data_IF_132902453653
#
_entry.id   IF_132902453653
#
_cell.length_a   1.000
_cell.length_b   1.000
_cell.length_c   1.000
_cell.angle_alpha   90.00
_cell.angle_beta   90.00
_cell.angle_gamma   90.00
#
_symmetry.space_group_name_H-M   'P 1'
#
loop_
_entity.id
_entity.type
_entity.pdbx_description
1 polymer ?
#
# COMPACT_ATOMS: atom_id res chain seq x y z
N UNK A 1 9.44 15.61 1.98
CA UNK A 1 10.43 15.57 3.18
C UNK A 1 10.81 14.03 3.24
N UNK A 2 10.20 13.26 3.80
CA UNK A 2 10.93 11.91 3.84
C UNK A 2 11.80 11.48 2.76
N UNK A 3 11.26 11.11 1.39
CA UNK A 3 12.91 10.89 0.47
C UNK A 3 13.80 11.87 0.84
N UNK A 4 13.90 12.74 1.47
CA UNK A 4 15.25 13.85 1.36
C UNK A 4 15.83 13.70 2.13
N UNK A 5 14.91 13.08 3.80
CA UNK A 5 15.39 12.86 5.31
C UNK A 5 16.30 11.17 5.08
N UNK A 6 15.71 10.28 3.69
CA UNK A 6 16.27 8.97 3.58
C UNK A 6 17.69 9.12 2.92
N UNK A 7 17.56 10.35 2.18
CA UNK A 7 18.89 10.40 1.09
C UNK A 7 19.84 11.31 1.70
N UNK A 8 19.72 11.83 3.24
CA UNK A 8 20.74 12.58 4.22
C UNK A 8 20.98 11.40 4.95
N UNK A 9 20.58 10.40 5.44
CA UNK A 9 20.80 9.49 6.23
C UNK A 9 21.70 8.37 5.66
N UNK A 10 22.11 8.30 3.92
CA UNK A 10 22.94 7.35 3.66
C UNK A 10 22.21 5.91 3.05
N UNK A 11 20.95 5.93 3.45
CA UNK A 11 20.07 5.36 2.53
C UNK A 11 20.10 5.34 1.03
N UNK A 12 20.76 4.16 0.17
CA UNK A 12 20.66 4.13 -0.91
C UNK A 12 19.78 3.55 -1.89
N UNK A 13 19.17 4.24 -2.51
CA UNK A 13 17.65 4.01 -3.03
C UNK A 13 17.66 2.29 -3.53
N UNK A 14 16.41 2.13 -2.95
CA UNK A 14 16.25 1.06 -3.73
C UNK A 14 16.56 0.49 -5.27
N UNK A 15 17.04 -0.32 -5.42
CA UNK A 15 17.09 -0.58 -7.08
C UNK A 15 16.32 -0.37 -7.76
N UNK A 16 14.98 -0.91 -7.04
CA UNK A 16 13.52 -0.65 -7.70
C UNK A 16 13.70 1.11 -8.41
N UNK A 17 14.41 1.85 -7.95
CA UNK A 17 14.56 3.26 -8.14
C UNK A 17 15.39 3.26 -8.81
N UNK A 18 16.59 2.98 -9.02
CA UNK A 18 17.70 3.12 -9.87
C UNK A 18 17.00 3.55 -11.35
N UNK A 19 17.68 4.60 -11.81
CA UNK A 19 17.34 4.32 -13.28
C UNK A 19 15.80 4.99 -13.75
N UNK A 20 15.52 5.25 -12.76
CA UNK A 20 13.36 5.82 -12.69
C UNK A 20 14.05 7.29 -13.15
N UNK A 21 14.68 8.00 -13.03
CA UNK A 21 15.02 9.53 -13.50
C UNK A 21 14.96 9.21 -14.99
N UNK A 22 16.43 8.30 -15.59
CA UNK A 22 16.52 7.99 -16.99
C UNK A 22 15.14 7.63 -17.85
N UNK A 23 13.99 6.66 -17.45
CA UNK A 23 13.20 6.18 -17.65
C UNK A 23 11.63 6.86 -17.75
N UNK A 24 11.47 8.35 -17.21
CA UNK A 24 10.91 9.86 -17.26
C UNK A 24 10.66 9.78 -18.64
N UNK A 25 10.55 9.19 -19.37
CA UNK A 25 10.38 9.61 -20.93
C UNK A 25 8.91 10.46 -21.28
N UNK A 26 9.33 12.23 -21.50
CA UNK A 26 8.10 12.37 -22.18
C UNK A 26 6.72 11.49 -23.04
N UNK A 27 7.17 10.63 -23.33
CA UNK A 27 5.97 9.55 -24.18
C UNK A 27 5.28 8.70 -23.09
N UNK A 28 5.96 8.65 -22.05
CA UNK A 28 5.20 7.97 -21.27
C UNK A 28 4.17 8.41 -19.85
N UNK A 29 4.32 9.97 -20.17
CA UNK A 29 3.53 11.08 -19.18
C UNK A 29 1.53 10.58 -19.27
N UNK A 30 1.39 10.42 -20.74
CA UNK A 30 0.38 10.40 -21.04
C UNK A 30 -0.40 8.52 -19.93
N UNK A 31 0.42 7.44 -20.30
CA UNK A 31 0.35 6.26 -19.50
C UNK A 31 -0.01 6.70 -17.87
N UNK A 32 1.17 7.33 -17.32
CA UNK A 32 1.20 8.06 -16.10
C UNK A 32 0.10 8.37 -15.21
N UNK A 33 -0.34 9.40 -16.42
CA UNK A 33 -1.15 10.50 -15.53
C UNK A 33 -2.81 9.64 -16.34
N UNK A 34 -2.93 8.65 -16.98
CA UNK A 34 -4.33 8.01 -16.60
C UNK A 34 -4.25 7.02 -15.95
N UNK A 35 -3.04 6.19 -15.52
CA UNK A 35 -2.73 5.52 -14.51
C UNK A 35 -2.92 5.57 -12.90
N UNK A 36 -2.86 7.13 -12.27
CA UNK A 36 -3.19 7.61 -11.41
C UNK A 36 -4.40 7.42 -11.02
N UNK A 37 -5.02 8.19 -11.49
CA UNK A 37 -6.69 8.25 -11.13
C UNK A 37 -7.20 6.78 -10.82
N UNK A 38 -6.96 5.94 -11.95
CA UNK A 38 -7.44 4.28 -12.05
C UNK A 38 -7.27 4.01 -10.91
N UNK A 39 -5.82 3.63 -10.42
CA UNK A 39 -5.13 3.53 -9.00
C UNK A 39 -5.89 4.06 -7.64
N UNK A 40 -5.61 5.62 -7.78
CA UNK A 40 -6.80 5.99 -6.87
C UNK A 40 -8.18 5.84 -6.17
N UNK A 41 -8.61 5.30 -7.94
CA UNK A 41 -10.44 5.09 -7.47
C UNK A 41 -9.95 3.56 -7.05
N UNK A 42 -9.54 3.10 -7.56
CA UNK A 42 -9.17 1.61 -7.43
C UNK A 42 -9.48 0.70 -5.37
N UNK A 43 -7.69 2.23 -5.14
CA UNK A 43 -7.39 2.06 -3.52
C UNK A 43 -8.90 2.77 -2.81
N UNK A 44 -9.77 3.52 -3.21
CA UNK A 44 -10.56 4.49 -2.37
C UNK A 44 -11.92 3.15 -2.58
N UNK A 45 -12.39 2.31 -3.55
CA UNK A 45 -13.21 1.66 -3.67
C UNK A 45 -13.36 0.45 -2.90
N UNK A 46 -11.96 -0.28 -2.84
CA UNK A 46 -11.35 -1.26 -1.22
C UNK A 46 -11.70 -0.64 -0.11
N UNK A 47 -11.63 0.65 0.19
CA UNK A 47 -12.33 1.64 1.47
C UNK A 47 -13.06 1.62 1.86
N UNK A 48 -13.82 2.06 0.71
CA UNK A 48 -15.20 1.68 0.65
C UNK A 48 -16.08 0.24 0.89
N UNK A 49 -15.39 -0.56 0.47
CA UNK A 49 -16.17 -1.87 0.74
C UNK A 49 -15.04 -2.44 2.27
N UNK A 50 -14.13 -2.37 2.67
CA UNK A 50 -13.77 -2.38 3.81
C UNK A 50 -14.37 -1.96 5.35
N UNK A 51 -13.63 -0.55 4.86
CA UNK A 51 -14.16 0.26 6.27
C UNK A 51 -14.97 0.97 6.38
N UNK A 52 -16.12 1.43 4.47
CA UNK A 52 -17.25 1.87 4.85
C UNK A 52 -18.34 0.91 4.78
N UNK A 53 -18.24 -0.18 4.45
CA UNK A 53 -19.35 -1.38 4.70
C UNK A 53 -19.36 -2.51 5.44
N UNK A 54 -18.20 -2.86 5.45
CA UNK A 54 -17.71 -4.19 6.30
C UNK A 54 -17.33 -4.12 7.36
N UNK A 55 -16.92 -2.93 7.67
CA UNK A 55 -16.65 -2.66 9.04
C UNK A 55 -17.90 -2.08 10.02
N UNK A 56 -18.56 -0.99 9.26
CA UNK A 56 -20.12 -0.59 9.75
C UNK A 56 -20.98 -1.58 9.94
N UNK A 57 -20.83 -2.73 9.49
CA UNK A 57 -21.96 -3.89 9.14
C UNK A 57 -21.62 -5.01 10.89
N UNK A 58 -20.14 -4.88 10.96
CA UNK A 58 -19.53 -5.66 11.51
C UNK A 58 -19.85 -5.16 13.06
N UNK A 59 -19.49 -3.97 13.47
CA UNK A 59 -20.06 -2.90 14.18
C UNK A 59 -21.05 -2.78 15.01
N UNK A 60 -22.15 -2.93 13.91
CA UNK A 60 -23.41 -2.86 14.50
C UNK A 60 -23.77 -4.67 15.21
N UNK A 61 -23.21 -5.65 15.45
CA UNK A 61 -22.95 -6.52 15.66
C UNK A 61 -21.88 -7.13 16.56
N UNK A 62 -20.69 -6.39 16.63
CA UNK A 62 -19.88 -6.44 17.53
C UNK A 62 -18.90 -5.68 18.26
N UNK A 63 -18.44 -6.05 19.00
CA UNK A 63 -16.87 -4.60 19.71
C UNK A 63 -16.44 -4.04 18.57
N UNK A 64 -16.17 -2.92 18.51
CA UNK A 64 -15.50 -2.28 17.07
C UNK A 64 -14.11 -2.83 17.35
N UNK A 65 -13.69 -3.37 18.48
CA UNK A 65 -12.34 -3.40 18.00
C UNK A 65 -12.29 -4.89 17.63
N UNK A 66 -13.45 -5.59 17.45
CA UNK A 66 -13.47 -7.21 16.59
C UNK A 66 -13.51 -6.64 15.55
N UNK A 67 -14.36 -5.39 15.06
CA UNK A 67 -14.76 -5.39 13.89
C UNK A 67 -13.56 -4.82 12.93
N UNK A 68 -12.69 -3.53 13.61
CA UNK A 68 -11.39 -3.37 13.21
C UNK A 68 -10.41 -4.65 12.76
N UNK A 69 -10.24 -5.22 13.88
CA UNK A 69 -9.95 -6.71 13.61
C UNK A 69 -10.34 -7.72 12.34
N UNK A 70 -11.29 -7.79 12.32
CA UNK A 70 -11.82 -8.95 11.05
C UNK A 70 -11.52 -7.89 10.18
N UNK A 71 -11.96 -6.55 10.06
CA UNK A 71 -12.11 -6.67 8.70
C UNK A 71 -10.21 -5.57 8.15
N UNK A 72 -9.39 -5.44 8.95
CA UNK A 72 -8.32 -5.77 8.87
C UNK A 72 -7.99 -7.22 8.24
N UNK A 73 -8.25 -8.28 8.62
CA UNK A 73 -8.39 -9.65 8.02
C UNK A 73 -8.26 -10.18 6.79
N UNK A 74 -9.79 -9.81 7.16
CA UNK A 74 -10.74 -9.74 5.33
C UNK A 74 -9.45 -9.14 4.53
N UNK A 75 -9.48 -7.66 4.84
CA UNK A 75 -8.53 -6.81 3.48
C UNK A 75 -7.28 -7.65 3.16
N UNK A 76 -6.74 -8.19 4.51
CA UNK A 76 -5.18 -9.05 3.81
C UNK A 76 -5.73 -10.53 3.02
N UNK A 77 -6.53 -10.76 3.51
CA UNK A 77 -7.05 -12.50 3.03
C UNK A 77 -7.57 -11.79 1.34
N UNK A 78 -8.36 -10.94 1.22
CA UNK A 78 -8.54 -10.22 0.07
C UNK A 78 -7.48 -10.68 -1.51
N UNK A 79 -6.50 -10.46 -0.61
CA UNK A 79 -4.82 -10.49 -1.55
C UNK A 79 -4.29 -11.70 -1.47
N UNK A 80 -4.87 -12.74 -1.15
CA UNK A 80 -4.59 -14.51 -1.40
C UNK A 80 -3.84 -14.27 -2.79
N UNK A 81 -4.72 -13.87 -3.47
CA UNK A 81 -4.11 -14.29 -5.22
C UNK A 81 -2.61 -14.33 -5.26
N UNK A 82 -1.90 -13.44 -4.76
CA UNK A 82 -0.30 -13.31 -4.26
C UNK A 82 0.19 -14.84 -4.06
N UNK A 83 -0.81 -15.83 -3.40
CA UNK A 83 -0.74 -16.89 -3.17
C UNK A 83 0.59 -18.05 -4.30
N UNK A 84 -0.40 -17.37 -5.25
CA UNK A 84 0.53 -18.36 -6.75
C UNK A 84 1.40 -18.00 -7.14
N UNK A 85 2.62 -16.79 -6.64
CA UNK A 85 3.50 -16.17 -6.85
C UNK A 85 4.45 -17.03 -6.41
N UNK A 86 4.76 -17.01 -4.86
CA UNK A 86 5.63 -17.54 -3.99
C UNK A 86 5.08 -17.67 -2.60
N UNK A 87 4.60 -19.24 -1.91
CA UNK A 87 4.07 -18.64 -1.01
C UNK A 87 4.55 -17.75 0.87
N UNK A 88 6.10 -17.65 0.64
CA UNK A 88 7.17 -16.93 1.78
C UNK A 88 6.63 -16.20 1.32
N UNK A 89 6.67 -15.30 -0.17
CA UNK A 89 6.30 -13.52 -0.74
C UNK A 89 5.45 -13.25 0.17
N UNK A 90 4.27 -13.98 0.02
CA UNK A 90 2.64 -14.35 0.28
C UNK A 90 2.08 -14.11 1.17
N UNK A 91 3.00 -14.82 2.22
CA UNK A 91 2.98 -15.43 3.71
C UNK A 91 3.50 -13.64 4.11
N UNK A 92 4.71 -13.03 3.81
CA UNK A 92 5.16 -11.69 4.10
C UNK A 92 4.05 -10.38 3.48
N UNK A 93 3.24 -10.98 2.48
CA UNK A 93 2.17 -9.84 2.13
C UNK A 93 1.57 -9.72 2.70
N UNK A 94 0.38 -10.77 2.68
CA UNK A 94 -0.67 -10.53 3.49
C UNK A 94 -0.47 -10.45 5.17
N UNK A 95 0.23 -10.67 5.32
CA UNK A 95 0.47 -10.27 7.01
C UNK A 95 0.94 -8.91 7.57
N UNK A 96 1.49 -7.93 6.35
CA UNK A 96 1.97 -6.50 6.17
C UNK A 96 0.42 -6.17 5.92
N UNK A 97 -0.18 -6.75 4.68
CA UNK A 97 -1.76 -6.00 4.60
C UNK A 97 -2.79 -6.28 5.16
N UNK A 98 -2.71 -7.25 5.93
CA UNK A 98 -3.77 -7.16 7.78
C UNK A 98 -3.56 -5.88 8.80
N UNK A 99 -1.83 -5.65 8.60
CA UNK A 99 -1.39 -4.84 9.44
C UNK A 99 -1.62 -3.37 9.01
N UNK A 100 -1.79 -3.57 7.81
CA UNK A 100 -1.98 -2.39 7.00
C UNK A 100 -3.61 -1.72 6.73
N UNK A 101 -4.19 -2.84 7.07
CA UNK A 101 -5.78 -2.98 7.16
C UNK A 101 -6.34 -2.59 8.51
N UNK A 102 -5.67 -3.17 9.40
CA UNK A 102 -6.31 -2.48 10.83
C UNK A 102 -5.69 -1.20 11.38
N UNK A 103 -4.45 -0.61 10.45
CA UNK A 103 -4.36 0.56 10.50
C UNK A 103 -5.37 1.77 9.93
N UNK A 104 -5.37 1.51 8.80
CA UNK A 104 -6.62 1.83 7.61
C UNK A 104 -8.27 1.99 8.57
N UNK A 105 -8.64 0.89 9.72
CA UNK A 105 -9.67 0.94 10.26
C UNK A 105 -9.69 1.70 11.50
N UNK A 106 -8.86 1.59 12.66
CA UNK A 106 -8.39 2.46 13.50
C UNK A 106 -8.62 4.17 13.02
N UNK A 107 -7.77 4.49 11.42
CA UNK A 107 -7.79 5.93 11.47
C UNK A 107 -9.20 6.11 10.79
N UNK A 108 -10.15 5.28 10.20
CA UNK A 108 -11.61 5.51 9.96
C UNK A 108 -12.27 5.62 10.82
N UNK A 109 -12.46 4.75 12.07
CA UNK A 109 -13.18 4.74 13.61
C UNK A 109 -12.57 6.38 14.12
N UNK A 110 -11.64 6.59 14.18
CA UNK A 110 -11.19 7.71 14.94
C UNK A 110 -11.32 9.01 14.24
N UNK A 111 -11.40 9.03 12.96
CA UNK A 111 -11.27 9.91 11.81
C UNK A 111 -13.28 10.58 11.77
N UNK A 112 -13.69 9.47 12.12
CA UNK A 112 -15.48 9.27 11.95
C UNK A 112 -15.45 9.12 9.93
N UNK A 113 -14.37 9.10 9.09
CA UNK A 113 -14.49 9.14 7.98
C UNK A 113 -13.59 7.88 7.33
N UNK A 114 -13.90 7.46 6.01
CA UNK A 114 -12.76 6.93 5.18
C UNK A 114 -11.94 8.05 4.10
N UNK A 115 -12.18 9.16 3.95
CA UNK A 115 -11.57 9.95 3.29
C UNK A 115 -10.14 9.88 3.43
N UNK A 116 -9.51 10.20 4.57
CA UNK A 116 -8.33 10.03 4.88
C UNK A 116 -7.73 8.95 4.41
N UNK A 117 -8.23 7.68 4.87
CA UNK A 117 -7.83 5.91 4.72
C UNK A 117 -7.94 5.83 3.19
N UNK A 118 -8.66 6.38 2.42
CA UNK A 118 -8.79 6.31 0.89
C UNK A 118 -8.14 7.21 0.19
N UNK A 119 -7.88 8.08 0.65
CA UNK A 119 -6.75 9.40 -0.02
C UNK A 119 -4.84 8.62 0.46
N UNK A 120 -4.91 8.10 1.61
CA UNK A 120 -3.63 7.71 1.75
C UNK A 120 -3.42 6.22 1.08
N UNK A 121 -4.75 5.15 0.67
CA UNK A 121 -3.86 4.05 0.47
C UNK A 121 -4.26 4.34 -1.42
N UNK A 122 -4.70 4.76 -2.26
CA UNK A 122 -5.15 5.29 -3.29
C UNK A 122 -3.75 5.86 -3.32
N UNK A 123 -3.26 7.21 -2.83
CA UNK A 123 -2.05 7.19 -3.00
C UNK A 123 -0.58 6.56 -3.01
N UNK A 124 -0.94 5.72 -1.82
CA UNK A 124 0.18 4.82 -1.67
C UNK A 124 0.19 3.60 -2.64
N UNK A 125 -1.05 3.45 -3.60
CA UNK A 125 -1.10 2.31 -4.65
C UNK A 125 -0.26 2.99 -5.77
N UNK A 126 -0.80 4.00 -6.02
CA UNK A 126 -0.39 5.25 -7.25
C UNK A 126 1.00 5.13 -7.33
N UNK A 127 1.63 5.29 -6.01
CA UNK A 127 3.07 5.73 -6.20
C UNK A 127 4.12 4.04 -6.31
N UNK A 128 3.63 2.79 -5.48
CA UNK A 128 3.92 1.79 -6.10
C UNK A 128 4.03 1.41 -7.20
N UNK A 129 2.54 1.87 -8.09
CA UNK A 129 2.39 1.46 -9.33
C UNK A 129 2.94 2.22 -10.46
N UNK A 130 3.30 3.51 -9.97
CA UNK A 130 4.36 3.90 -11.33
C UNK A 130 5.71 4.06 -10.89
N UNK A 131 5.86 3.50 -9.91
CA UNK A 131 7.74 3.19 -9.61
C UNK A 131 7.74 2.17 -10.14
N UNK A 132 6.85 0.79 -10.03
CA UNK A 132 6.71 -0.22 -10.89
C UNK A 132 6.94 -0.08 -12.00
N UNK A 133 6.46 0.45 -12.67
CA UNK A 133 6.24 1.20 -13.85
C UNK A 133 7.53 1.55 -14.44
N UNK A 134 7.89 2.57 -13.89
CA UNK A 134 9.31 3.30 -14.13
C UNK A 134 10.61 2.42 -14.25
N UNK A 135 10.23 1.85 -12.80
CA UNK A 135 11.85 0.42 -13.23
C UNK A 135 11.55 -0.34 -14.12
N UNK A 136 10.18 -1.21 -15.05
CA UNK A 136 10.20 -1.57 -15.97
C UNK A 136 10.72 -1.08 -17.23
N UNK A 137 10.05 0.31 -17.12
CA UNK A 137 9.79 0.94 -18.76
C UNK A 137 12.29 1.51 -18.30
N UNK A 138 12.61 1.66 -17.48
CA UNK A 138 13.86 1.56 -17.50
C UNK A 138 14.34 0.51 -17.99
N UNK A 139 14.10 -0.95 -17.64
CA UNK A 139 14.73 -2.57 -18.15
C UNK A 139 14.27 -3.01 -19.34
N UNK A 140 12.93 -1.95 -19.99
CA UNK A 140 12.68 -2.32 -21.12
C UNK A 140 13.75 -2.46 -22.61
N UNK A 141 13.17 -3.19 -23.52
CA UNK A 141 14.02 -3.03 -24.82
C UNK A 141 13.72 -1.63 -25.44
N UNK A 142 14.72 -1.63 -26.46
CA UNK A 142 14.55 0.02 -26.90
C UNK A 142 13.55 0.15 -27.96
N UNK A 143 12.61 1.14 -27.64
CA UNK A 143 11.50 1.39 -28.56
C UNK A 143 10.01 0.47 -27.74
N UNK A 144 10.16 0.08 -26.81
CA UNK A 144 9.00 -0.59 -25.89
C UNK A 144 7.77 0.32 -25.88
N UNK A 145 6.57 -0.01 -26.09
CA UNK A 145 5.91 1.37 -25.65
C UNK A 145 4.80 1.12 -24.23
N UNK A 146 4.97 1.96 -23.53
CA UNK A 146 3.87 1.96 -21.94
C UNK A 146 2.88 0.90 -22.13
N UNK A 147 2.03 0.36 -22.71
CA UNK A 147 1.20 -0.53 -22.62
C UNK A 147 1.86 -2.34 -23.09
N UNK A 148 3.20 -2.38 -23.44
CA UNK A 148 3.90 -3.55 -23.61
C UNK A 148 4.83 -3.41 -22.72
N UNK A 149 5.51 -2.58 -21.67
CA UNK A 149 5.65 -2.45 -20.29
C UNK A 149 5.27 -2.86 -19.03
N UNK A 150 3.57 -2.48 -19.33
CA UNK A 150 2.87 -2.21 -18.40
C UNK A 150 2.30 -4.03 -18.38
N UNK A 151 2.06 -4.57 -19.74
CA UNK A 151 1.81 -6.01 -19.61
C UNK A 151 3.38 -6.79 -19.58
N UNK A 152 4.20 -6.70 -19.45
CA UNK A 152 5.41 -7.55 -19.29
C UNK A 152 5.23 -7.18 -17.43
N UNK A 153 5.20 -6.18 -17.12
CA UNK A 153 5.10 -6.21 -15.33
C UNK A 153 4.11 -7.00 -14.90
N UNK A 154 3.27 -6.87 -15.26
CA UNK A 154 1.73 -7.59 -15.00
C UNK A 154 1.56 -9.26 -14.89
N UNK A 155 2.93 -9.64 -16.07
CA UNK A 155 3.28 -11.10 -16.42
C UNK A 155 3.42 -12.13 -15.21
N UNK A 156 3.36 -13.38 -15.45
CA UNK A 156 3.39 -14.30 -14.69
C UNK A 156 5.15 -14.40 -14.02
N UNK A 157 5.98 -14.41 -15.37
CA UNK A 157 7.47 -14.15 -15.41
C UNK A 157 7.84 -13.14 -14.46
N UNK A 158 7.42 -11.61 -14.70
CA UNK A 158 7.90 -10.38 -14.28
C UNK A 158 7.73 -10.73 -12.42
N UNK A 159 6.00 -11.31 -12.26
CA UNK A 159 5.66 -11.16 -10.61
C UNK A 159 6.50 -12.65 -10.26
N UNK A 160 7.16 -13.33 -10.81
CA UNK A 160 8.41 -14.70 -10.26
C UNK A 160 9.35 -13.56 -9.97
N UNK A 161 9.92 -13.22 -11.19
CA UNK A 161 11.49 -12.12 -10.91
C UNK A 161 11.24 -11.26 -9.56
N UNK A 162 10.46 -10.30 -9.15
CA UNK A 162 10.04 -9.70 -7.76
C UNK A 162 10.49 -10.49 -6.89
N UNK A 163 10.26 -11.94 -6.72
CA UNK A 163 10.42 -12.55 -6.04
C UNK A 163 12.10 -13.07 -5.43
N UNK A 164 12.80 -12.75 -6.71
CA UNK A 164 14.26 -13.04 -6.51
C UNK A 164 14.86 -12.00 -5.69
N UNK A 165 14.14 -10.68 -5.26
CA UNK A 165 14.20 -9.79 -4.62
C UNK A 165 13.74 -9.71 -3.72
N UNK A 166 13.35 -10.81 -3.15
CA UNK A 166 12.49 -11.18 -1.39
C UNK A 166 12.93 -10.43 -0.51
N UNK A 167 14.40 -9.85 -0.50
CA UNK A 167 14.64 -9.47 0.64
C UNK A 167 14.32 -7.66 0.83
N UNK A 168 14.47 -7.33 -0.05
CA UNK A 168 14.41 -5.81 -0.02
C UNK A 168 12.49 -5.80 0.08
N UNK A 169 11.87 -6.60 -0.52
CA UNK A 169 10.57 -6.81 -0.51
C UNK A 169 9.98 -6.89 0.48
N UNK A 170 10.71 -7.62 1.26
CA UNK A 170 10.64 -7.73 2.56
C UNK A 170 10.81 -6.37 3.87
N UNK A 171 12.06 -6.40 3.50
CA UNK A 171 11.97 -4.76 3.80
C UNK A 171 11.25 -4.07 4.13
N UNK A 172 10.91 -3.87 2.52
CA UNK A 172 9.49 -2.56 2.50
C UNK A 172 8.69 -3.15 3.26
N UNK A 173 8.00 -4.47 3.30
CA UNK A 173 7.00 -4.92 3.53
C UNK A 173 6.95 -4.27 5.31
N UNK A 174 8.31 -4.74 5.93
CA UNK A 174 8.45 -4.36 7.44
C UNK A 174 8.39 -3.34 7.82
N UNK A 175 9.05 -2.19 6.83
CA UNK A 175 8.78 -0.64 7.08
C UNK A 175 7.51 -0.44 7.59
N UNK A 176 6.46 -0.43 6.13
CA UNK A 176 4.87 -0.85 6.27
C UNK A 176 4.26 -1.39 7.94
N UNK A 177 5.03 -2.24 8.26
CA UNK A 177 4.07 -3.10 9.26
C UNK A 177 4.94 -1.89 10.67
N UNK A 178 5.80 -1.45 10.42
CA UNK A 178 6.60 -0.76 12.10
C UNK A 178 6.02 0.41 11.66
N UNK A 179 5.60 0.81 11.07
CA UNK A 179 5.05 2.36 10.66
C UNK A 179 3.54 2.54 10.96
N UNK A 180 3.00 1.25 10.92
CA UNK A 180 1.42 1.11 11.14
C UNK A 180 1.06 0.67 12.23
N UNK A 181 1.71 -0.29 12.88
CA UNK A 181 1.87 -0.33 14.64
C UNK A 181 2.32 0.81 15.47
N UNK A 182 3.21 2.07 14.91
CA UNK A 182 3.29 3.18 15.51
C UNK A 182 2.22 4.15 14.88
N UNK A 183 1.78 4.29 13.52
CA UNK A 183 0.75 5.35 13.60
C UNK A 183 -0.52 4.73 14.76
N UNK A 184 -1.05 3.34 14.52
CA UNK A 184 -1.80 2.59 15.02
C UNK A 184 -1.82 3.39 16.87
N UNK A 185 -0.66 2.72 17.58
CA UNK A 185 -0.02 3.50 19.28
C UNK A 185 0.37 4.84 19.17
N UNK A 186 0.21 5.67 18.54
CA UNK A 186 -0.24 7.08 18.57
C UNK A 186 -1.26 7.51 18.36
N UNK A 187 -1.89 6.71 17.53
CA UNK A 187 -3.49 6.79 17.61
C UNK A 187 -4.31 6.71 18.89
N UNK A 188 -3.93 5.44 19.42
CA UNK A 188 -4.80 4.72 20.57
C UNK A 188 -4.45 6.04 21.38
N UNK A 189 -2.87 6.17 22.32
CA UNK A 189 -2.85 7.18 22.92
C UNK A 189 -3.35 8.42 22.73
N UNK A 190 -3.49 9.29 21.62
CA UNK A 190 -3.99 10.58 22.13
C UNK A 190 -5.43 9.88 22.16
N UNK A 191 -6.12 9.10 21.55
CA UNK A 191 -7.94 8.41 21.91
C UNK A 191 -7.85 8.60 23.47
N UNK A 192 -6.99 8.21 24.03
CA UNK A 192 -7.01 7.73 25.77
C UNK A 192 -6.87 9.49 26.43
N UNK A 193 -5.96 10.01 25.90
CA UNK A 193 -5.98 11.51 26.50
C UNK A 193 -7.48 12.02 26.17
N UNK A 194 -7.45 12.28 25.18
CA UNK A 194 -9.01 12.49 24.67
C UNK A 194 -9.92 12.54 25.66
N UNK A 195 -10.10 11.53 26.37
CA UNK A 195 -11.43 10.86 27.17
C UNK A 195 -10.98 11.08 28.50
N UNK A 196 -10.08 11.09 28.74
CA UNK A 196 -9.23 11.60 30.35
C UNK A 196 -9.72 13.07 30.37
N UNK A 197 -9.34 14.47 28.99
CA UNK A 197 -10.21 15.56 29.55
C UNK A 197 -11.47 15.38 29.28
N UNK A 198 -12.23 14.66 28.85
CA UNK A 198 -14.16 14.79 28.57
C UNK A 198 -14.38 14.79 29.81
N UNK A 199 -13.95 13.89 30.69
CA UNK A 199 -14.49 13.21 31.81
C UNK A 199 -14.08 14.05 33.05
N UNK A 200 -13.02 15.13 32.71
CA UNK A 200 -12.49 15.98 34.23
C UNK A 200 -13.41 17.22 34.01
#
# INVERSE_FOLDING_TARGET
AAVVAALQFGFTMPPMFAGTQSALRAEFLPFIAMLIPIVLVQGGTEEVVFRGWMLSALSARTSMTLAVLVSGLAFGVFHLDRFFMDPKFAAIFIASTVVLGVFLGVWAVQAGSIAGPAGFHGAYNALLFVASFLDGAANAKPGATAPQIWAEMMSVEAMQDIVRHTDYIAAMQTAVVVCSLIAIAVMLFRGADRREYAEA
#
